data_IF_320341291617
#
_entry.id   IF_320341291617
#
_cell.length_a   1.000
_cell.length_b   1.000
_cell.length_c   1.000
_cell.angle_alpha   90.00
_cell.angle_beta   90.00
_cell.angle_gamma   90.00
#
_symmetry.space_group_name_H-M   'P 1'
#
loop_
_entity.id
_entity.type
_entity.pdbx_description
1 polymer ?
#
# COMPACT_ATOMS: atom_id res chain seq x y z
N UNK A 1 12.47 -24.62 -17.16
CA UNK A 1 13.03 -23.17 -16.80
C UNK A 1 12.08 -22.34 -17.70
N UNK A 2 11.15 -21.29 -16.64
CA UNK A 2 10.84 -20.33 -16.88
C UNK A 2 11.46 -19.10 -16.37
N UNK A 3 11.94 -18.20 -18.02
CA UNK A 3 12.62 -17.20 -17.49
C UNK A 3 11.88 -15.95 -17.14
N UNK A 4 12.67 -15.91 -15.83
CA UNK A 4 12.27 -14.99 -14.92
C UNK A 4 13.00 -13.48 -15.68
N UNK A 5 12.13 -13.09 -16.61
CA UNK A 5 12.13 -11.67 -17.04
C UNK A 5 11.99 -10.97 -16.34
N UNK A 6 13.16 -10.62 -15.49
CA UNK A 6 13.09 -8.96 -14.37
C UNK A 6 12.04 -8.21 -15.27
N UNK A 7 10.98 -8.02 -14.48
CA UNK A 7 10.00 -6.52 -14.71
C UNK A 7 11.19 -5.69 -14.53
N UNK A 8 11.08 -4.87 -15.79
CA UNK A 8 12.13 -2.62 -15.39
C UNK A 8 11.23 -2.85 -13.90
N UNK A 9 12.27 -1.95 -13.57
CA UNK A 9 11.78 -0.77 -12.38
C UNK A 9 11.08 -0.22 -12.47
N UNK A 10 10.05 -0.20 -12.32
CA UNK A 10 9.13 1.13 -12.54
C UNK A 10 9.71 2.69 -12.51
N UNK A 11 9.69 3.61 -13.27
CA UNK A 11 9.54 5.20 -13.35
C UNK A 11 9.07 5.57 -12.25
N UNK A 12 9.26 6.30 -11.32
CA UNK A 12 9.45 7.06 -10.06
C UNK A 12 8.07 8.06 -10.90
N UNK A 13 6.54 8.11 -10.56
CA UNK A 13 5.52 9.01 -11.17
C UNK A 13 5.62 10.43 -10.89
N UNK A 14 6.33 10.72 -9.56
CA UNK A 14 6.60 12.08 -9.24
C UNK A 14 7.17 12.79 -9.51
N UNK A 15 7.22 14.61 -9.45
CA UNK A 15 8.57 14.79 -10.03
C UNK A 15 9.22 15.42 -8.60
N UNK A 16 10.42 15.15 -7.98
CA UNK A 16 11.23 15.49 -7.47
C UNK A 16 11.18 16.81 -6.59
N UNK A 17 10.80 17.07 -5.15
CA UNK A 17 10.94 18.67 -5.06
C UNK A 17 9.35 18.90 -4.85
N UNK A 18 8.65 18.10 -5.67
CA UNK A 18 7.26 18.59 -5.16
C UNK A 18 6.33 17.95 -4.15
N UNK A 19 5.62 18.75 -3.66
CA UNK A 19 4.71 18.30 -2.23
C UNK A 19 3.29 18.06 -2.76
N UNK A 20 2.76 16.81 -2.21
CA UNK A 20 1.80 15.81 -2.34
C UNK A 20 0.81 16.44 -1.17
N UNK A 21 -0.37 15.80 -0.97
CA UNK A 21 -0.97 15.37 0.40
C UNK A 21 -1.92 13.71 0.04
N UNK A 22 -1.60 13.29 1.53
CA UNK A 22 -2.25 11.96 1.50
C UNK A 22 -3.51 12.33 2.12
N UNK A 23 -4.93 11.75 1.68
CA UNK A 23 -6.48 11.52 2.35
C UNK A 23 -7.04 10.53 2.31
N UNK A 24 -7.58 10.14 3.28
CA UNK A 24 -8.18 9.10 4.08
C UNK A 24 -10.11 9.54 4.32
N UNK A 25 -10.37 8.46 4.95
CA UNK A 25 -11.73 8.58 5.32
C UNK A 25 -11.99 9.53 6.23
N UNK A 26 -10.89 9.98 6.80
CA UNK A 26 -10.97 11.13 8.25
C UNK A 26 -11.33 12.81 7.02
N UNK A 27 -10.84 12.75 5.95
CA UNK A 27 -10.88 13.91 5.08
C UNK A 27 -12.10 13.71 4.90
N UNK A 28 -13.14 12.87 4.50
CA UNK A 28 -14.41 12.83 3.62
C UNK A 28 -15.40 14.01 3.77
N UNK A 29 -15.66 15.25 2.74
CA UNK A 29 -15.94 16.08 2.49
C UNK A 29 -14.99 17.47 2.83
N UNK A 30 -13.81 17.09 2.98
CA UNK A 30 -12.92 18.21 2.98
C UNK A 30 -12.76 18.82 1.37
N UNK A 31 -11.94 20.13 1.23
CA UNK A 31 -11.53 20.38 -0.11
C UNK A 31 -9.98 20.49 -0.03
N UNK A 32 -9.87 19.08 -1.45
CA UNK A 32 -8.48 18.90 -1.45
C UNK A 32 -7.78 20.43 -1.65
N UNK A 33 -6.11 20.25 -0.91
CA UNK A 33 -4.97 21.62 -1.30
C UNK A 33 -4.48 21.15 -2.22
N UNK A 34 -4.19 22.39 -2.37
CA UNK A 34 -3.15 22.93 -3.97
C UNK A 34 -1.68 22.20 -3.26
N UNK A 35 -1.68 20.82 -4.28
CA UNK A 35 -0.51 20.26 -4.45
C UNK A 35 0.16 19.74 -5.96
N UNK A 36 1.34 19.02 -5.82
CA UNK A 36 1.85 18.79 -7.14
C UNK A 36 1.24 16.83 -7.44
N UNK A 37 0.46 16.35 -6.30
CA UNK A 37 0.30 15.07 -6.56
C UNK A 37 -0.81 14.92 -5.01
N UNK A 38 -1.94 14.18 -5.39
CA UNK A 38 -3.18 13.68 -4.15
C UNK A 38 -2.35 11.96 -4.04
N UNK A 39 -3.01 11.55 -2.66
CA UNK A 39 -2.97 9.87 -2.79
C UNK A 39 -4.28 9.65 -1.75
N UNK A 40 -4.66 9.02 -1.92
CA UNK A 40 -5.93 8.75 -1.32
C UNK A 40 -6.56 7.35 -1.12
N UNK A 41 -6.95 7.20 -0.10
CA UNK A 41 -7.10 5.52 1.09
C UNK A 41 -8.46 4.87 -0.02
N UNK A 42 -8.05 3.57 0.05
CA UNK A 42 -8.97 3.04 -0.37
C UNK A 42 -10.45 2.56 -0.04
N UNK A 43 -9.54 1.92 1.37
CA UNK A 43 -10.41 1.31 2.24
C UNK A 43 -9.93 2.47 3.99
N UNK A 44 -10.48 1.88 4.92
CA UNK A 44 -10.45 2.35 5.85
C UNK A 44 -9.93 1.81 7.15
N UNK A 45 -8.44 1.65 7.90
CA UNK A 45 -7.95 0.81 8.55
C UNK A 45 -8.27 -0.37 8.78
N UNK A 46 -8.88 -1.45 9.37
CA UNK A 46 -8.80 -3.00 9.13
C UNK A 46 -9.35 -3.51 7.91
N UNK A 47 -8.96 -4.14 7.37
CA UNK A 47 -9.00 -4.75 6.07
C UNK A 47 -10.41 -5.52 5.73
N UNK A 48 -10.97 -5.23 4.69
CA UNK A 48 -12.31 -6.20 4.69
C UNK A 48 -13.17 -5.16 5.31
N UNK A 49 -13.18 -4.56 6.29
CA UNK A 49 -14.29 -4.11 7.03
C UNK A 49 -15.10 -2.55 6.88
N UNK A 50 -14.37 -1.64 6.08
CA UNK A 50 -14.76 -0.16 6.45
C UNK A 50 -13.72 0.02 4.81
N UNK A 51 -14.23 1.02 4.68
CA UNK A 51 -14.36 1.43 2.45
C UNK A 51 -14.07 3.24 2.98
N UNK A 52 -13.46 3.86 2.29
CA UNK A 52 -13.71 5.47 2.31
C UNK A 52 -14.99 5.73 1.33
N UNK A 53 -15.96 5.90 2.07
CA UNK A 53 -17.51 6.18 1.32
C UNK A 53 -17.21 7.61 0.02
N UNK A 54 -16.05 8.54 0.51
CA UNK A 54 -15.62 9.59 -0.42
C UNK A 54 -14.38 9.42 -1.30
N UNK A 55 -14.52 8.15 -1.97
CA UNK A 55 -13.26 7.89 -2.01
C UNK A 55 -13.40 8.68 -3.50
N UNK A 56 -14.84 8.39 -4.14
CA UNK A 56 -14.60 9.02 -5.87
C UNK A 56 -14.48 10.16 -5.42
N UNK A 57 -14.85 11.23 -5.03
CA UNK A 57 -14.73 12.44 -4.98
C UNK A 57 -12.89 12.69 -4.71
N UNK A 58 -12.68 12.31 -3.44
CA UNK A 58 -11.10 12.29 -3.33
C UNK A 58 -10.34 12.45 -4.44
N UNK A 59 -10.42 10.82 -5.06
CA UNK A 59 -9.63 10.37 -5.96
C UNK A 59 -9.49 11.42 -7.53
N UNK A 60 -10.86 11.82 -7.85
CA UNK A 60 -11.18 12.87 -8.57
C UNK A 60 -10.44 13.98 -8.73
N UNK A 61 -10.42 14.37 -6.96
CA UNK A 61 -9.43 15.76 -6.75
C UNK A 61 -7.82 15.57 -6.65
N UNK A 62 -7.89 14.08 -6.59
CA UNK A 62 -6.13 13.71 -6.93
C UNK A 62 -5.73 13.80 -8.20
N UNK A 63 -6.82 13.48 -8.87
CA UNK A 63 -6.66 13.07 -10.22
C UNK A 63 -6.47 14.30 -11.28
N UNK A 64 -6.97 15.41 -10.62
CA UNK A 64 -7.03 16.82 -11.43
C UNK A 64 -5.79 17.52 -10.66
N UNK A 65 -4.74 16.83 -10.00
CA UNK A 65 -3.24 17.37 -10.31
C UNK A 65 -2.26 16.68 -11.23
N UNK A 66 -2.91 16.13 -12.32
CA UNK A 66 -2.01 14.88 -12.57
C UNK A 66 -1.49 14.12 -12.49
N UNK A 67 -1.35 13.61 -10.87
CA UNK A 67 -0.69 12.44 -10.36
C UNK A 67 -1.44 12.04 -8.87
N UNK A 68 -2.29 11.32 -9.37
CA UNK A 68 -3.38 10.53 -8.19
C UNK A 68 -2.94 9.39 -8.20
N UNK A 69 -2.77 9.02 -7.15
CA UNK A 69 -2.45 8.07 -6.83
C UNK A 69 -3.42 7.17 -5.54
N UNK A 70 -2.92 5.99 -4.96
CA UNK A 70 -4.09 5.67 -4.00
C UNK A 70 -3.41 4.56 -3.04
N UNK A 71 -3.64 4.38 -1.72
CA UNK A 71 -3.42 3.48 -1.00
C UNK A 71 -4.29 2.49 -0.15
N UNK A 72 -3.80 1.82 0.35
CA UNK A 72 -4.93 0.61 1.07
C UNK A 72 -4.41 -0.07 2.37
N UNK A 73 -5.01 0.66 3.12
CA UNK A 73 -4.07 0.00 4.74
C UNK A 73 -4.63 -1.81 4.63
N UNK A 74 -3.74 -2.20 5.11
CA UNK A 74 -3.44 -3.67 5.20
C UNK A 74 -2.95 -4.43 6.09
N UNK A 75 -3.29 -6.04 6.32
CA UNK A 75 -3.04 -6.23 7.96
C UNK A 75 -3.52 -7.89 7.92
N UNK A 76 -3.02 -8.28 8.42
CA UNK A 76 -3.17 -10.21 8.71
C UNK A 76 -3.95 -10.19 10.37
N UNK A 77 -4.46 -11.24 10.02
CA UNK A 77 -5.33 -11.59 11.48
C UNK A 77 -5.72 -13.25 10.93
N UNK A 78 -5.31 -14.26 12.07
CA UNK A 78 -6.01 -15.57 11.88
C UNK A 78 -7.25 -15.97 11.20
N UNK A 79 -8.13 -15.27 12.11
CA UNK A 79 -9.37 -15.43 11.43
C UNK A 79 -9.81 -14.91 10.05
N UNK A 80 -9.31 -14.41 8.82
CA UNK A 80 -9.04 -14.01 7.46
C UNK A 80 -8.53 -15.41 7.04
N UNK A 81 -8.26 -16.45 7.16
CA UNK A 81 -7.56 -17.93 6.77
C UNK A 81 -8.87 -18.81 5.94
N UNK A 82 -10.00 -18.35 6.66
CA UNK A 82 -11.18 -19.22 6.45
C UNK A 82 -11.76 -18.24 5.36
N UNK A 83 -12.07 -19.74 4.28
CA UNK A 83 -12.51 -19.73 2.86
C UNK A 83 -14.22 -19.54 2.97
N UNK A 84 -14.38 -18.45 3.20
CA UNK A 84 -15.82 -17.93 3.90
C UNK A 84 -16.65 -16.67 2.60
N UNK A 85 -15.92 -16.37 1.87
CA UNK A 85 -15.89 -15.44 1.01
C UNK A 85 -15.86 -14.44 1.18
N UNK A 86 -15.71 -13.90 2.38
CA UNK A 86 -15.45 -12.18 2.91
C UNK A 86 -14.01 -11.89 2.88
N UNK A 87 -13.30 -13.06 3.46
CA UNK A 87 -11.96 -12.47 3.80
C UNK A 87 -10.87 -13.49 2.87
N UNK A 88 -10.83 -14.82 2.70
CA UNK A 88 -10.46 -15.52 2.10
C UNK A 88 -11.52 -16.22 0.77
N UNK A 89 -11.39 -15.61 -0.10
CA UNK A 89 -11.93 -16.28 -1.75
C UNK A 89 -11.63 -18.06 -2.10
N UNK A 90 -12.17 -18.43 -2.64
CA UNK A 90 -11.78 -19.87 -3.13
C UNK A 90 -10.77 -19.36 -4.39
N UNK A 91 -10.77 -18.54 -4.98
CA UNK A 91 -9.49 -18.37 -5.99
C UNK A 91 -8.73 -18.52 -5.47
N UNK A 92 -8.40 -17.35 -4.21
CA UNK A 92 -6.86 -16.97 -3.79
C UNK A 92 -6.90 -18.01 -2.90
N UNK A 93 -7.47 -18.81 -2.06
CA UNK A 93 -6.88 -20.34 -1.61
C UNK A 93 -6.83 -21.03 -2.76
N UNK A 94 -6.74 -21.31 -3.55
CA UNK A 94 -6.51 -22.15 -4.39
C UNK A 94 -5.32 -21.42 -5.42
N UNK A 95 -5.24 -20.23 -5.44
CA UNK A 95 -4.05 -19.75 -6.09
C UNK A 95 -2.58 -19.78 -5.33
N UNK A 96 -2.97 -19.60 -3.89
CA UNK A 96 -1.92 -20.11 -3.28
C UNK A 96 -1.24 -21.45 -2.98
N UNK A 97 -2.20 -22.14 -3.41
CA UNK A 97 -1.19 -23.32 -3.45
C UNK A 97 0.07 -23.66 -3.66
N UNK A 98 0.25 -22.77 -5.00
CA UNK A 98 1.46 -22.52 -6.09
C UNK A 98 2.58 -22.03 -5.23
N UNK A 99 2.22 -21.33 -4.13
CA UNK A 99 3.10 -20.10 -3.37
C UNK A 99 3.85 -21.43 -2.31
N UNK A 100 5.05 -21.13 -2.99
CA UNK A 100 6.10 -21.83 -1.93
C UNK A 100 6.27 -21.17 -0.87
N UNK A 101 6.05 -22.46 0.79
CA UNK A 101 5.92 -22.09 1.85
C UNK A 101 5.13 -23.19 2.65
N UNK A 102 5.11 -23.13 4.03
CA UNK A 102 3.86 -23.72 4.75
C UNK A 102 2.41 -23.50 4.83
N UNK A 103 1.58 -24.47 4.77
CA UNK A 103 0.16 -23.73 4.61
C UNK A 103 -0.32 -22.99 5.42
N UNK A 104 0.48 -22.23 6.60
CA UNK A 104 -0.15 -21.06 7.51
C UNK A 104 0.48 -20.11 6.09
N UNK A 105 1.49 -20.31 5.82
CA UNK A 105 2.08 -19.08 4.82
C UNK A 105 1.12 -19.02 3.94
N UNK A 106 0.95 -20.29 3.06
CA UNK A 106 -0.04 -20.29 1.97
C UNK A 106 -1.22 -19.46 2.12
N UNK A 107 -2.09 -19.85 3.43
CA UNK A 107 -3.12 -19.49 3.63
C UNK A 107 -3.18 -17.64 3.78
N UNK A 108 -1.86 -17.34 4.56
CA UNK A 108 -1.40 -15.86 5.02
C UNK A 108 -1.68 -15.15 3.75
N UNK A 109 -0.64 -15.55 2.40
CA UNK A 109 -0.92 -15.30 1.14
C UNK A 109 -2.27 -15.18 0.55
N UNK A 110 -3.19 -16.27 0.22
CA UNK A 110 -4.60 -16.07 0.26
C UNK A 110 -5.48 -15.35 0.75
N UNK A 111 -4.93 -14.42 2.22
CA UNK A 111 -5.67 -13.24 2.76
C UNK A 111 -5.32 -11.98 1.98
N UNK A 112 -3.72 -12.07 1.82
CA UNK A 112 -3.81 -10.75 0.99
C UNK A 112 -4.19 -10.72 -0.27
N UNK A 113 -4.09 -11.99 -0.77
CA UNK A 113 -4.63 -11.67 -2.14
C UNK A 113 -6.08 -11.50 -2.14
N UNK A 114 -6.80 -11.65 -1.14
CA UNK A 114 -8.11 -11.35 -1.39
C UNK A 114 -8.70 -9.98 -1.04
N UNK A 115 -7.36 -9.35 -0.04
CA UNK A 115 -7.81 -8.52 0.74
C UNK A 115 -7.62 -7.41 -0.81
N UNK A 116 -6.39 -7.77 -1.69
CA UNK A 116 -6.13 -6.93 -3.06
C UNK A 116 -7.30 -6.71 -3.85
N UNK A 117 -7.97 -8.07 -4.08
CA UNK A 117 -8.70 -8.32 -5.05
C UNK A 117 -10.17 -6.85 -4.59
N UNK A 118 -10.39 -7.15 -3.33
CA UNK A 118 -11.30 -6.56 -2.59
C UNK A 118 -11.21 -5.31 -2.92
N UNK A 119 -10.23 -4.52 -2.64
CA UNK A 119 -9.55 -3.15 -2.73
C UNK A 119 -9.84 -2.73 -4.20
N UNK A 120 -9.05 -3.38 -5.14
CA UNK A 120 -9.43 -3.26 -6.46
C UNK A 120 -10.57 -3.14 -6.90
N UNK A 121 -11.72 -4.12 -6.98
CA UNK A 121 -12.96 -4.03 -6.79
C UNK A 121 -14.08 -2.65 -5.75
N UNK A 122 -13.70 -2.35 -4.77
CA UNK A 122 -14.27 -1.04 -4.24
C UNK A 122 -13.81 0.17 -5.34
N UNK A 123 -12.43 0.12 -5.27
CA UNK A 123 -11.82 1.22 -5.99
C UNK A 123 -12.36 1.67 -7.51
N UNK A 124 -12.16 0.23 -8.04
CA UNK A 124 -12.84 0.22 -9.46
C UNK A 124 -14.37 0.65 -9.36
N UNK A 125 -15.05 0.29 -8.42
CA UNK A 125 -16.61 0.67 -8.26
C UNK A 125 -16.95 2.26 -8.07
N UNK A 126 -16.03 2.72 -7.48
CA UNK A 126 -15.54 4.33 -6.65
C UNK A 126 -15.23 5.20 -8.08
N UNK A 127 -15.12 4.81 -9.18
CA UNK A 127 -14.24 5.52 -10.59
C UNK A 127 -12.82 5.57 -10.27
N UNK A 128 -12.01 5.01 -9.25
CA UNK A 128 -10.60 4.86 -9.59
C UNK A 128 -10.44 4.30 -10.72
N UNK A 129 -9.54 5.24 -11.95
CA UNK A 129 -9.10 5.42 -13.21
C UNK A 129 -8.17 5.29 -13.45
N UNK A 130 -6.92 4.59 -13.75
CA UNK A 130 -5.56 4.85 -14.12
C UNK A 130 -4.66 5.62 -12.83
N UNK A 131 -4.51 4.85 -11.50
CA UNK A 131 -3.77 5.34 -10.23
C UNK A 131 -2.29 5.54 -11.15
N UNK A 132 -1.40 6.56 -10.46
CA UNK A 132 -0.16 6.59 -10.72
C UNK A 132 0.72 5.63 -9.76
N UNK A 133 0.49 5.10 -8.69
CA UNK A 133 0.71 4.00 -7.94
C UNK A 133 -0.40 3.48 -7.04
N UNK A 134 0.07 2.60 -6.75
CA UNK A 134 -0.58 1.77 -5.58
C UNK A 134 0.74 1.65 -4.72
N UNK A 135 0.06 1.83 -3.20
CA UNK A 135 1.00 1.70 -1.80
C UNK A 135 -0.17 0.84 -0.75
N UNK A 136 1.09 0.23 -0.05
CA UNK A 136 0.63 -0.68 0.97
C UNK A 136 0.78 0.16 2.41
N UNK A 137 0.03 0.90 3.30
CA UNK A 137 -0.10 1.30 4.23
C UNK A 137 0.51 0.04 5.63
N UNK A 138 1.59 -0.16 5.45
CA UNK A 138 2.02 -1.00 6.64
C UNK A 138 2.49 -0.50 8.10
N UNK A 139 1.33 -0.32 8.95
CA UNK A 139 1.55 0.59 10.10
C UNK A 139 1.55 -0.56 11.48
N UNK A 140 2.01 -0.17 12.59
CA UNK A 140 1.81 -1.14 14.22
C UNK A 140 0.19 -1.16 14.66
N UNK A 141 -0.36 -0.01 13.83
CA UNK A 141 -1.80 -0.17 14.31
C UNK A 141 -2.70 -0.88 13.40
N UNK A 142 -2.30 -1.38 12.27
CA UNK A 142 -3.27 -2.46 11.74
C UNK A 142 -2.96 -3.69 12.51
N UNK A 143 -3.83 -4.62 11.76
CA UNK A 143 -3.84 -5.85 12.39
C UNK A 143 -2.45 -6.68 12.03
N UNK A 144 -1.84 -6.93 12.65
CA UNK A 144 -0.82 -8.37 12.49
C UNK A 144 -0.56 -9.18 13.32
N UNK A 145 0.26 -9.83 12.93
CA UNK A 145 0.54 -11.81 13.90
C UNK A 145 1.98 -10.93 14.82
N UNK A 146 1.67 -11.02 15.65
CA UNK A 146 3.02 -10.48 16.89
C UNK A 146 4.04 -11.64 16.93
N UNK A 147 3.49 -12.81 16.94
CA UNK A 147 4.13 -14.33 16.85
C UNK A 147 4.58 -14.85 15.92
N UNK A 148 3.91 -14.89 14.68
CA UNK A 148 4.84 -15.09 13.50
C UNK A 148 4.91 -13.98 12.54
N UNK A 149 6.00 -13.53 12.27
CA UNK A 149 5.70 -12.28 11.28
C UNK A 149 5.84 -12.82 10.26
N UNK A 150 6.50 -14.11 9.25
CA UNK A 150 6.20 -14.21 8.57
C UNK A 150 5.05 -14.89 7.45
N UNK A 151 3.65 -14.71 8.81
CA UNK A 151 3.00 -14.68 8.05
C UNK A 151 2.22 -13.15 7.36
N UNK A 152 2.87 -12.31 8.39
CA UNK A 152 2.44 -10.82 7.82
C UNK A 152 3.29 -10.69 6.40
N UNK A 153 4.39 -11.44 6.21
CA UNK A 153 5.24 -11.37 5.11
C UNK A 153 4.69 -11.61 3.92
N UNK A 154 3.99 -13.24 3.99
CA UNK A 154 3.37 -13.75 2.96
C UNK A 154 1.79 -13.09 2.94
N UNK A 155 1.40 -12.39 3.86
CA UNK A 155 0.27 -11.17 3.02
C UNK A 155 0.42 -10.00 2.24
N UNK A 156 1.47 -9.37 2.94
CA UNK A 156 1.61 -8.42 2.10
C UNK A 156 2.47 -8.67 0.46
N UNK A 157 3.00 -9.99 0.38
CA UNK A 157 3.16 -10.64 -0.77
C UNK A 157 2.03 -11.04 -1.98
N UNK A 158 0.91 -11.71 -0.92
CA UNK A 158 -0.31 -11.88 -1.49
C UNK A 158 -0.90 -10.07 -2.11
N UNK A 159 -0.79 -9.65 -1.19
CA UNK A 159 -1.55 -8.24 -1.73
C UNK A 159 -0.40 -7.73 -3.02
N UNK A 160 0.93 -7.64 -3.23
CA UNK A 160 2.09 -7.50 -3.96
C UNK A 160 1.64 -8.13 -5.68
N UNK A 161 1.34 -9.14 -5.53
CA UNK A 161 1.75 -9.79 -6.02
C UNK A 161 -0.07 -10.06 -7.33
N UNK A 162 -1.67 -9.65 -6.25
CA UNK A 162 -2.71 -9.52 -6.85
C UNK A 162 -2.64 -8.07 -7.65
N UNK A 163 -1.89 -7.20 -7.13
CA UNK A 163 -2.02 -5.67 -7.52
C UNK A 163 -1.42 -6.05 -9.12
N UNK A 164 -0.19 -6.29 -8.79
CA UNK A 164 1.06 -6.12 -10.19
C UNK A 164 0.16 -7.36 -11.29
N UNK A 165 -0.83 -8.40 -10.94
CA UNK A 165 -1.26 -8.65 -11.99
C UNK A 165 -2.81 -8.19 -12.12
N UNK A 166 -3.01 -7.14 -11.89
CA UNK A 166 -4.19 -6.02 -12.02
C UNK A 166 -4.06 -4.91 -12.48
N UNK A 167 -3.13 -4.68 -12.35
CA UNK A 167 -2.07 -3.05 -12.94
C UNK A 167 -0.82 -2.84 -13.42
N UNK A 168 -0.58 -2.16 -13.91
CA UNK A 168 0.86 -1.95 -14.29
C UNK A 168 1.12 -0.99 -13.40
N UNK A 169 0.32 0.21 -13.14
CA UNK A 169 0.99 1.10 -12.08
C UNK A 169 2.04 0.84 -10.60
N UNK A 170 3.22 0.86 -10.66
CA UNK A 170 3.91 0.89 -9.32
C UNK A 170 3.22 0.42 -7.96
N UNK A 171 3.98 -0.30 -7.49
CA UNK A 171 3.31 -0.34 -6.35
C UNK A 171 4.88 -0.53 -5.62
N UNK A 172 4.12 0.46 -4.26
CA UNK A 172 4.96 0.61 -3.03
C UNK A 172 4.34 0.15 -1.87
N UNK A 173 5.03 0.77 -0.57
CA UNK A 173 5.04 0.50 0.89
C UNK A 173 5.20 1.75 1.10
N UNK A 174 4.13 1.79 2.25
CA UNK A 174 4.00 3.37 3.06
C UNK A 174 4.23 2.36 4.74
N UNK A 175 5.84 3.11 5.37
CA UNK A 175 5.77 2.71 6.86
C UNK A 175 6.96 3.30 7.29
N UNK A 176 7.10 3.47 8.60
CA UNK A 176 8.20 3.72 9.22
C UNK A 176 9.62 2.44 9.48
N UNK A 177 10.91 2.60 8.74
CA UNK A 177 11.46 1.62 9.19
C UNK A 177 11.46 0.96 10.54
N UNK A 178 11.02 1.52 11.89
CA UNK A 178 10.83 0.56 13.09
C UNK A 178 9.23 -0.50 13.04
N UNK A 179 8.37 0.28 12.48
CA UNK A 179 7.14 -0.40 12.07
C UNK A 179 7.37 -1.61 11.08
N UNK A 180 8.15 -1.35 9.97
CA UNK A 180 8.59 -2.65 9.45
C UNK A 180 9.62 -3.68 9.54
N UNK A 181 10.05 -3.26 10.51
CA UNK A 181 11.07 -4.06 11.48
C UNK A 181 10.74 -5.10 11.98
N UNK A 182 9.31 -4.27 13.25
CA UNK A 182 8.39 -4.69 14.14
C UNK A 182 7.49 -5.77 13.33
N UNK A 183 6.87 -5.27 12.39
CA UNK A 183 5.60 -5.99 11.69
C UNK A 183 6.17 -7.64 10.56
N UNK A 184 6.97 -7.60 10.08
CA UNK A 184 7.82 -8.28 9.18
C UNK A 184 9.57 -8.99 9.33
N UNK A 185 9.72 -8.12 10.26
CA UNK A 185 11.42 -8.98 10.88
C UNK A 185 12.17 -7.75 9.48
N UNK A 186 11.91 -7.09 8.74
CA UNK A 186 12.99 -6.78 7.75
C UNK A 186 12.62 -7.70 6.86
N UNK A 187 11.57 -7.85 6.28
CA UNK A 187 11.02 -8.35 4.56
C UNK A 187 11.95 -7.79 3.45
N UNK A 188 12.33 -7.94 2.67
CA UNK A 188 13.03 -7.29 1.73
C UNK A 188 11.99 -7.88 0.10
N UNK A 189 10.60 -6.49 0.36
CA UNK A 189 9.76 -7.18 -0.40
C UNK A 189 9.92 -6.88 -2.15
N UNK A 190 9.37 -7.13 -2.85
CA UNK A 190 9.48 -6.98 -4.07
C UNK A 190 8.51 -6.09 -4.67
N UNK A 191 9.01 -4.68 -4.17
CA UNK A 191 8.41 -3.52 -4.25
C UNK A 191 8.77 -2.52 -5.16
N UNK A 192 7.93 -1.55 -6.09
CA UNK A 192 9.04 -0.63 -6.86
C UNK A 192 9.62 1.00 -5.89
N UNK A 193 9.08 0.76 -4.74
CA UNK A 193 9.30 2.37 -3.92
C UNK A 193 8.92 1.82 -2.04
N UNK A 194 9.59 2.69 -1.37
CA UNK A 194 9.27 2.92 -0.26
C UNK A 194 8.73 4.47 -0.54
N UNK A 195 7.54 4.35 0.65
CA UNK A 195 7.05 5.72 0.96
C UNK A 195 7.11 6.20 2.59
N UNK A 196 8.04 6.90 2.95
CA UNK A 196 8.63 6.55 4.70
C UNK A 196 7.81 7.72 5.40
N UNK A 197 6.94 6.99 6.73
CA UNK A 197 6.37 7.80 7.39
C UNK A 197 7.87 8.50 8.03
N UNK A 198 8.08 9.79 8.51
CA UNK A 198 9.07 10.36 8.72
C UNK A 198 8.96 10.93 10.40
N UNK A 199 7.78 11.29 10.40
CA UNK A 199 7.00 11.73 12.27
C UNK A 199 7.77 13.58 11.99
N UNK A 200 8.50 13.90 11.22
CA UNK A 200 8.61 15.39 11.09
C UNK A 200 7.77 16.34 10.88
N UNK A 201 7.46 17.53 11.29
CA UNK A 201 6.59 18.40 10.67
C UNK A 201 6.83 19.69 9.80
N UNK A 202 8.08 19.15 8.95
CA UNK A 202 8.35 19.92 7.81
C UNK A 202 8.98 19.42 6.71
N UNK A 203 8.69 19.95 5.50
CA UNK A 203 9.34 19.15 4.11
C UNK A 203 11.21 19.30 3.93
N UNK A 204 11.76 20.57 4.65
CA UNK A 204 13.02 20.68 4.84
C UNK A 204 13.71 19.04 5.65
N UNK A 205 12.74 19.32 6.71
CA UNK A 205 13.42 17.71 7.80
C UNK A 205 12.98 16.81 6.89
N UNK A 206 11.92 16.26 6.86
CA UNK A 206 11.60 14.92 5.40
C UNK A 206 12.28 14.67 4.54
N UNK A 207 12.63 15.74 3.97
CA UNK A 207 14.17 15.39 2.49
C UNK A 207 14.93 14.58 2.78
N UNK A 208 15.57 14.96 4.10
CA UNK A 208 16.79 14.42 4.73
C UNK A 208 16.60 12.47 4.16
N UNK A 209 15.42 12.22 4.30
CA UNK A 209 15.38 10.93 4.28
C UNK A 209 14.89 10.32 2.89
N UNK A 210 14.98 11.62 1.89
CA UNK A 210 15.00 11.14 0.49
C UNK A 210 16.34 9.91 0.13
N UNK A 211 17.36 10.38 0.75
CA UNK A 211 18.90 9.67 0.61
C UNK A 211 18.86 8.79 1.29
N UNK A 212 17.92 8.12 2.34
CA UNK A 212 17.78 6.81 2.69
C UNK A 212 18.25 5.44 2.20
N UNK A 213 18.35 4.29 2.57
CA UNK A 213 18.22 3.24 1.99
C UNK A 213 16.88 2.99 2.37
N UNK A 214 16.03 2.23 1.59
CA UNK A 214 14.26 1.88 1.81
C UNK A 214 14.36 1.01 2.66
N UNK A 215 13.19 0.84 3.43
CA UNK A 215 13.11 -0.45 4.42
C UNK A 215 12.73 -1.83 3.76
N UNK A 216 12.07 -1.73 2.66
CA UNK A 216 12.37 -2.42 1.84
C UNK A 216 13.45 -3.39 0.43
N UNK A 217 14.42 -2.04 1.03
CA UNK A 217 15.60 -2.75 0.01
C UNK A 217 14.82 -1.68 -1.21
N UNK A 218 14.09 -1.27 -1.21
CA UNK A 218 13.41 -0.41 -2.80
C UNK A 218 14.09 0.91 -2.13
N UNK A 219 13.85 2.02 -3.74
CA UNK A 219 13.98 3.18 -3.22
C UNK A 219 13.44 3.78 -2.37
N UNK A 220 13.42 5.10 -1.73
CA UNK A 220 12.46 5.87 -1.45
C UNK A 220 11.84 6.90 -2.25
N UNK A 221 10.64 7.00 -2.47
CA UNK A 221 10.10 7.89 -3.76
C UNK A 221 9.40 9.08 -3.11
N UNK A 222 9.14 8.70 -1.84
CA UNK A 222 7.81 9.57 -1.63
C UNK A 222 8.75 10.05 0.46
N UNK A 223 8.09 10.70 1.18
CA UNK A 223 8.91 10.69 2.46
C UNK A 223 7.18 11.72 2.78
N UNK A 224 6.80 11.40 3.99
CA UNK A 224 5.60 12.11 4.96
C UNK A 224 6.12 12.26 5.71
N UNK A 225 5.45 13.69 5.82
CA UNK A 225 5.98 14.90 7.06
C UNK A 225 4.49 15.42 7.69
N UNK A 226 4.24 15.77 9.18
CA UNK A 226 2.74 15.93 9.52
C UNK A 226 2.48 17.31 10.19
N UNK A 227 1.88 17.57 9.58
CA UNK A 227 1.26 19.33 9.54
C UNK A 227 -0.11 18.87 9.66
N UNK A 228 -1.07 20.07 9.84
CA UNK A 228 -2.42 20.00 10.18
C UNK A 228 -3.32 19.08 9.03
N UNK A 229 -2.84 18.63 8.43
CA UNK A 229 -3.15 17.42 7.00
C UNK A 229 -1.59 16.64 6.61
N UNK A 230 -1.66 15.49 6.44
CA UNK A 230 -0.60 14.73 6.29
C UNK A 230 -0.02 15.30 4.35
N UNK A 231 1.61 15.52 4.85
CA UNK A 231 1.71 16.09 2.94
C UNK A 231 3.14 14.93 3.03
N UNK A 232 3.49 14.82 1.83
CA UNK A 232 4.13 14.04 1.56
C UNK A 232 4.67 14.99 0.22
N UNK A 233 6.25 14.46 0.37
CA UNK A 233 7.46 15.42 -0.31
C UNK A 233 7.45 13.98 -1.48
N UNK A 234 8.19 14.58 -2.65
CA UNK A 234 8.62 13.64 -3.64
C UNK A 234 9.87 13.95 -4.01
N UNK A 235 10.44 12.45 -3.66
CA UNK A 235 12.04 12.09 -3.50
C UNK A 235 12.18 11.85 -5.07
#
# INVERSE_FOLDING_TARGET
MINQIGAAAASNPYVTGTTGYDYSYVQCGAAAPAAGFGIVGVNAGYPFTYYNQCLSAEFSAAANTGNGAVYINTGYDPSYTAVDGRHTTQECANASANVAGTPAQQAAWAVGCSEAQRDLTYASAQSVSSPSAWWLDVETANSWSSSDLSLNQYTIQGIISTLRSATTAPVGIYSTDAQWGSITGGYQASVDADWVATGQRTAKKARTYCSSTGFTGAKVWLVQYVTTIDRDLAC
#
